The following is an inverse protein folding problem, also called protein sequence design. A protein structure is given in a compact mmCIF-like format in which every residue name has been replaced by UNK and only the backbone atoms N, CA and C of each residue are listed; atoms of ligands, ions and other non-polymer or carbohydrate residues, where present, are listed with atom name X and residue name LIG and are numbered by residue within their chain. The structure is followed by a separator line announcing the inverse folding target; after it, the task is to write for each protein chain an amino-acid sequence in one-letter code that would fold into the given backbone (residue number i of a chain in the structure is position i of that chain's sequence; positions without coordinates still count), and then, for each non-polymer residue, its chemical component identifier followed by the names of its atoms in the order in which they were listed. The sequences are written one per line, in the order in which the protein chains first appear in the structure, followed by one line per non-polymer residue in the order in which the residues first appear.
data_IF_248336293918
#
_entry.id   IF_248336293918
#
_cell.length_a   1.000
_cell.length_b   1.000
_cell.length_c   1.000
_cell.angle_alpha   90.00
_cell.angle_beta   90.00
_cell.angle_gamma   90.00
#
_symmetry.space_group_name_H-M   'P 1'
#
loop_
_entity.id
_entity.type
_entity.pdbx_description
1 polymer ?
#
# COMPACT_ATOMS: atom_id res chain seq x y z
N UNK A 1 10.78 14.55 2.53
CA UNK A 1 9.07 15.05 1.92
C UNK A 1 8.72 14.77 3.19
N UNK A 2 7.48 15.46 3.25
CA UNK A 2 6.64 15.90 4.14
C UNK A 2 5.35 14.79 4.39
N UNK A 3 5.24 13.74 4.80
CA UNK A 3 4.37 12.63 5.31
C UNK A 3 3.39 13.19 5.23
N UNK A 4 2.20 12.75 4.57
CA UNK A 4 0.45 12.69 4.61
C UNK A 4 -0.11 12.02 5.12
N UNK A 5 0.14 11.01 4.86
CA UNK A 5 -0.79 9.85 5.76
C UNK A 5 0.73 8.63 5.96
N UNK A 6 0.42 7.76 6.97
CA UNK A 6 0.80 6.78 7.19
C UNK A 6 0.21 5.55 7.85
N UNK A 7 0.48 4.70 7.20
CA UNK A 7 0.03 3.34 8.07
C UNK A 7 0.83 2.05 8.10
N UNK A 8 0.66 1.37 9.33
CA UNK A 8 1.71 0.80 10.31
C UNK A 8 0.75 -0.34 9.68
N UNK A 9 1.44 -1.80 8.98
CA UNK A 9 0.65 -2.93 9.30
C UNK A 9 1.81 -3.98 9.68
N UNK A 10 1.09 -5.42 9.87
CA UNK A 10 1.50 -6.53 10.36
C UNK A 10 0.61 -7.74 10.38
N UNK A 11 0.87 -8.67 10.28
CA UNK A 11 0.15 -10.13 10.30
C UNK A 11 0.08 -10.24 11.69
N UNK A 12 -1.10 -11.53 12.38
CA UNK A 12 -1.12 -12.14 13.51
C UNK A 12 0.34 -13.14 13.59
N UNK A 13 0.20 -13.86 12.18
CA UNK A 13 1.28 -15.20 11.54
C UNK A 13 2.97 -14.99 11.71
N UNK A 14 3.08 -13.43 12.04
CA UNK A 14 4.26 -12.96 11.89
C UNK A 14 5.16 -12.99 13.26
N UNK A 15 6.57 -13.49 12.73
CA UNK A 15 7.46 -13.76 13.68
C UNK A 15 7.62 -12.33 14.78
N UNK A 16 8.19 -12.47 15.92
CA UNK A 16 8.25 -11.00 16.61
C UNK A 16 9.44 -10.13 15.91
N UNK A 17 10.23 -10.82 14.93
CA UNK A 17 11.74 -10.64 14.84
C UNK A 17 11.52 -10.31 13.08
N UNK A 18 10.17 -10.45 12.62
CA UNK A 18 9.94 -10.04 11.23
C UNK A 18 9.58 -8.92 11.89
N UNK A 19 10.29 -7.25 11.28
CA UNK A 19 10.52 -5.93 11.43
C UNK A 19 9.05 -5.60 10.97
N UNK A 20 8.20 -4.44 11.08
CA UNK A 20 7.23 -3.66 10.78
C UNK A 20 7.40 -3.11 9.80
N UNK A 21 6.23 -3.31 9.25
CA UNK A 21 5.61 -3.20 7.82
C UNK A 21 5.43 -1.64 7.90
N UNK A 22 5.11 -0.60 6.96
CA UNK A 22 4.21 0.95 6.66
C UNK A 22 4.50 1.13 5.18
N UNK A 23 3.12 1.12 5.22
CA UNK A 23 2.74 1.88 3.88
C UNK A 23 2.55 3.82 3.89
N UNK A 24 2.89 4.75 3.40
CA UNK A 24 2.75 6.43 3.97
C UNK A 24 2.63 6.91 2.14
N UNK A 25 2.34 8.35 2.54
CA UNK A 25 1.87 8.83 1.08
C UNK A 25 2.82 10.49 1.58
N UNK A 26 3.27 10.61 0.20
CA UNK A 26 3.76 12.30 0.46
C UNK A 26 2.81 13.15 0.24
N UNK A 27 2.68 14.68 0.50
CA UNK A 27 2.42 15.20 0.08
C UNK A 27 2.99 15.66 -2.05
N UNK A 28 3.79 15.32 -1.97
CA UNK A 28 4.41 15.09 -3.57
C UNK A 28 3.12 14.03 -4.04
N UNK A 29 2.33 13.09 -4.24
CA UNK A 29 1.44 12.87 -4.41
C UNK A 29 2.26 11.36 -4.15
N UNK A 30 3.34 10.85 -3.94
CA UNK A 30 4.12 9.52 -4.33
C UNK A 30 3.85 8.57 -2.78
N UNK A 31 3.93 7.39 -3.20
CA UNK A 31 3.07 6.24 -2.52
C UNK A 31 4.94 5.63 -1.99
N UNK A 32 4.90 5.38 -0.94
CA UNK A 32 6.44 4.44 -0.57
C UNK A 32 5.85 3.58 0.78
N UNK A 33 6.64 2.15 0.35
CA UNK A 33 5.95 1.06 1.17
C UNK A 33 7.56 0.76 1.76
N UNK A 34 7.64 0.04 3.13
CA UNK A 34 8.65 -0.07 3.67
C UNK A 34 8.76 -1.47 4.91
N UNK A 35 9.77 -2.27 5.28
CA UNK A 35 9.61 -3.06 6.17
C UNK A 35 9.35 -4.94 5.31
N UNK A 36 9.04 -5.59 5.76
CA UNK A 36 8.54 -6.90 5.44
C UNK A 36 7.58 -6.54 4.58
N UNK A 37 7.61 -6.78 3.59
CA UNK A 37 6.37 -6.26 2.07
C UNK A 37 5.71 -7.50 2.10
N UNK A 38 5.49 -8.20 2.72
CA UNK A 38 4.57 -9.40 2.74
C UNK A 38 3.14 -8.81 2.46
N UNK A 39 2.55 -7.87 2.90
CA UNK A 39 1.31 -7.46 2.98
C UNK A 39 0.81 -6.43 1.79
N UNK A 40 1.68 -6.37 0.99
CA UNK A 40 1.53 -5.65 -0.71
C UNK A 40 0.77 -7.07 -2.24
N UNK A 41 1.68 -8.29 -1.65
CA UNK A 41 0.61 -9.35 -1.87
C UNK A 41 1.95 -10.47 -2.19
N UNK A 42 1.58 -11.70 -2.10
CA UNK A 42 2.93 -12.62 -2.23
C UNK A 42 2.43 -12.65 -4.41
N UNK A 43 1.65 -12.53 -4.87
CA UNK A 43 1.58 -12.44 -6.38
C UNK A 43 0.79 -11.56 -6.66
N UNK A 44 1.38 -10.05 -6.11
CA UNK A 44 1.30 -9.08 -7.22
C UNK A 44 2.55 -8.69 -8.23
N UNK A 45 2.49 -9.34 -9.62
CA UNK A 45 3.40 -8.96 -10.48
C UNK A 45 3.32 -7.14 -10.86
N UNK A 46 2.45 -6.64 -10.05
CA UNK A 46 2.93 -4.91 -10.33
C UNK A 46 3.11 -3.82 -9.27
N UNK A 47 3.19 -4.75 -7.69
CA UNK A 47 3.61 -4.34 -6.59
C UNK A 47 5.21 -5.05 -6.14
N UNK A 48 5.96 -5.79 -6.89
CA UNK A 48 6.87 -6.46 -6.73
C UNK A 48 8.17 -5.42 -5.62
N UNK A 49 8.27 -6.05 -4.62
CA UNK A 49 9.20 -5.17 -4.02
C UNK A 49 10.53 -6.25 -4.37
N UNK A 50 11.86 -5.67 -4.59
CA UNK A 50 13.16 -6.65 -4.73
C UNK A 50 13.16 -6.99 -3.20
N UNK A 51 13.77 -8.62 -2.64
CA UNK A 51 14.38 -8.63 -1.87
C UNK A 51 15.47 -7.95 -1.31
N UNK A 52 16.30 -7.30 -1.76
CA UNK A 52 17.46 -6.62 -1.41
C UNK A 52 16.67 -4.93 -0.89
N UNK A 53 15.28 -4.22 -1.03
CA UNK A 53 14.64 -3.29 0.03
C UNK A 53 14.66 -3.76 1.27
N UNK A 54 14.09 -5.33 1.57
CA UNK A 54 14.10 -5.00 2.82
C UNK A 54 14.89 -4.91 3.77
N UNK A 55 16.17 -4.42 3.80
CA UNK A 55 17.13 -3.78 4.76
C UNK A 55 16.35 -2.58 5.49
N UNK A 56 15.68 -2.15 5.28
CA UNK A 56 14.74 -0.51 5.79
C UNK A 56 15.14 0.51 4.76
N UNK A 57 15.00 0.17 3.71
CA UNK A 57 14.84 0.75 2.62
C UNK A 57 13.31 1.18 2.11
N UNK A 58 12.95 2.70 2.04
CA UNK A 58 11.57 2.68 1.09
C UNK A 58 11.54 2.41 -0.29
N UNK A 59 10.36 1.77 -0.59
CA UNK A 59 10.33 1.90 -2.00
C UNK A 59 9.32 2.84 -2.55
N UNK A 60 9.34 2.86 -3.71
CA UNK A 60 8.30 4.11 -4.21
C UNK A 60 7.38 2.25 -4.85
N UNK A 61 5.66 2.81 -5.01
CA UNK A 61 5.01 2.24 -4.75
C UNK A 61 4.52 2.67 -6.24
N UNK A 62 4.59 2.28 -7.91
CA UNK A 62 4.29 3.26 -8.80
C UNK A 62 2.87 3.26 -8.84
N UNK A 63 2.30 2.21 -9.36
CA UNK A 63 0.66 1.94 -9.21
C UNK A 63 0.39 2.84 -8.35
N UNK A 64 0.57 3.63 -7.08
CA UNK A 64 -0.41 4.27 -6.45
C UNK A 64 0.25 5.80 -6.73
N UNK A 65 1.30 6.42 -6.95
CA UNK A 65 1.84 7.16 -7.26
C UNK A 65 1.12 8.05 -8.25
N UNK A 66 1.11 9.22 -7.79
CA UNK A 66 0.24 10.35 -8.63
C UNK A 66 -0.92 10.23 -9.06
N UNK A 67 -2.13 9.05 -7.89
CA UNK A 67 -3.37 9.13 -8.62
C UNK A 67 -4.22 10.22 -7.16
N UNK A 68 -3.29 10.98 -6.64
CA UNK A 68 -3.65 11.89 -5.46
C UNK A 68 -4.55 11.36 -4.33
N UNK A 69 -4.34 10.07 -3.89
CA UNK A 69 -4.36 9.35 -2.48
C UNK A 69 -4.31 10.36 -1.85
N UNK A 70 -5.50 9.98 -1.06
CA UNK A 70 -5.91 10.71 0.48
C UNK A 70 -6.15 9.69 1.74
N UNK A 71 -6.30 8.68 1.11
CA UNK A 71 -6.09 7.92 2.48
C UNK A 71 -6.23 6.04 1.88
N UNK A 72 -4.59 5.37 2.84
CA UNK A 72 -4.42 4.09 2.64
C UNK A 72 -4.97 2.84 3.89
N UNK A 73 -5.52 2.14 3.67
CA UNK A 73 -5.74 0.69 4.87
C UNK A 73 -5.10 -0.32 3.99
N UNK A 74 -4.53 -1.28 5.13
CA UNK A 74 -4.27 -2.36 4.87
C UNK A 74 -4.00 -2.83 5.72
N UNK A 75 -4.86 -4.31 5.48
CA UNK A 75 -5.41 -5.80 6.69
C UNK A 75 -3.96 -6.61 6.02
N UNK A 76 -4.29 -7.55 6.76
CA UNK A 76 -3.47 -9.08 6.46
C UNK A 76 -3.02 -9.50 4.99
N UNK A 77 -4.29 -9.09 4.54
CA UNK A 77 -4.31 -9.94 3.18
C UNK A 77 -4.90 -9.21 1.94
N UNK A 78 -5.04 -8.00 2.41
CA UNK A 78 -6.22 -6.97 1.51
C UNK A 78 -5.42 -5.52 1.58
N UNK A 79 -5.41 -4.14 0.52
CA UNK A 79 -4.94 -3.21 0.92
C UNK A 79 -6.33 -2.38 0.10
N UNK A 80 -6.22 -0.92 0.56
CA UNK A 80 -7.08 -0.36 -0.17
C UNK A 80 -6.50 1.12 -0.15
N UNK A 81 -6.64 1.97 -1.23
CA UNK A 81 -6.18 3.34 -1.28
C UNK A 81 -7.81 4.10 -1.72
N UNK A 82 -8.16 5.53 -1.18
CA UNK A 82 -9.18 6.07 -1.46
C UNK A 82 -7.74 8.10 -2.05
N UNK A 83 -9.02 7.82 -4.08
CA UNK A 83 -8.19 9.36 -4.63
C UNK A 83 -9.15 10.01 -3.93
N UNK A 84 -8.31 11.38 -4.30
CA UNK A 84 -8.80 12.88 -4.04
C UNK A 84 -10.43 12.76 -5.15
N UNK A 85 -10.51 12.04 -5.80
CA UNK A 85 -11.74 12.05 -6.73
C UNK A 85 -12.82 10.51 -6.50
N UNK A 86 -12.89 10.23 -5.43
CA UNK A 86 -13.69 9.00 -4.93
C UNK A 86 -13.44 7.78 -5.33
N UNK A 87 -12.43 7.36 -6.00
CA UNK A 87 -11.80 6.32 -6.60
C UNK A 87 -11.50 5.53 -5.08
N UNK A 88 -11.58 4.01 -5.12
CA UNK A 88 -11.29 3.21 -4.55
C UNK A 88 -10.60 2.04 -5.29
N UNK A 89 -9.19 2.12 -4.90
CA UNK A 89 -8.31 0.96 -5.50
C UNK A 89 -7.92 -0.31 -4.34
N UNK A 90 -8.33 -1.44 -4.97
CA UNK A 90 -8.33 -2.39 -3.76
C UNK A 90 -7.05 -3.61 -4.22
N UNK A 91 -5.74 -4.30 -3.76
CA UNK A 91 -4.99 -5.47 -4.11
C UNK A 91 -4.96 -6.54 -2.84
N UNK A 92 -4.50 -7.17 -3.57
CA UNK A 92 -4.14 -8.44 -2.32
C UNK A 92 -4.91 -9.92 -2.56
N UNK A 93 -5.04 -10.83 -2.19
CA UNK A 93 -5.89 -12.08 -2.43
C UNK A 93 -6.71 -12.07 -3.25
N UNK A 94 -7.30 -11.48 -3.22
CA UNK A 94 -8.54 -10.84 -4.52
C UNK A 94 -7.65 -10.90 -5.42
N UNK A 95 -6.57 -11.21 -6.17
CA UNK A 95 -5.75 -10.43 -7.48
C UNK A 95 -5.35 -9.10 -7.79
N UNK A 96 -5.20 -8.86 -9.11
CA UNK A 96 -4.46 -7.34 -9.49
C UNK A 96 -5.15 -6.35 -9.02
N UNK A 97 -4.59 -5.32 -8.87
CA UNK A 97 -5.63 -3.99 -8.32
C UNK A 97 -6.45 -3.41 -9.10
N UNK A 98 -7.96 -3.85 -8.80
CA UNK A 98 -9.06 -3.14 -8.95
C UNK A 98 -9.68 -1.68 -8.60
N UNK A 99 -10.25 -1.20 -9.86
CA UNK A 99 -10.63 0.16 -9.78
C UNK A 99 -12.28 0.11 -9.13
N UNK A 100 -12.56 0.39 -7.61
CA UNK A 100 -14.19 0.33 -7.57
C UNK A 100 -14.67 1.78 -7.68
N UNK A 101 -15.25 2.50 -8.43
CA UNK A 101 -16.05 3.61 -8.09
C UNK A 101 -17.05 3.67 -7.49
N UNK A 102 -16.43 4.26 -6.38
CA UNK A 102 -17.98 4.78 -5.14
C UNK A 102 -18.54 6.32 -6.11
N UNK A 103 -19.68 5.29 -6.24
CA UNK A 103 -20.83 6.44 -6.70
C UNK A 103 -21.52 6.74 -5.24
N UNK A 104 -21.74 8.26 -5.11
CA UNK A 104 -22.19 8.76 -4.29
C UNK A 104 -23.71 8.46 -4.93
N UNK A 105 -24.54 7.57 -4.17
CA UNK A 105 -26.11 7.41 -4.19
C UNK A 105 -26.81 8.53 -3.62
N UNK A 106 -27.17 9.50 -4.48
CA UNK A 106 -28.30 10.73 -4.67
C UNK A 106 -29.14 10.13 -3.64
#
# INVERSE_FOLDING_TARGET
ANIKCLQVYGGCDRSPDDGLSALYVTYGDEVFGTGLNSMIGEDTTTLTFDEKDSQGKSVKVEALSGLGITKIVVGEFVGAALTNKGEVYTWGYFGEPQVVKVKDEE
#
